data_IF_973460963919
#
_entry.id   IF_973460963919
#
_cell.length_a   1.000
_cell.length_b   1.000
_cell.length_c   1.000
_cell.angle_alpha   90.00
_cell.angle_beta   90.00
_cell.angle_gamma   90.00
#
_symmetry.space_group_name_H-M   'P 1'
#
loop_
_entity.id
_entity.type
_entity.pdbx_description
1 polymer ?
#
# COMPACT_ATOMS: atom_id res chain seq x y z
N UNK A 1 15.71 -17.31 -5.44
CA UNK A 1 15.86 -15.24 -5.64
C UNK A 1 16.83 -14.67 -5.30
N UNK A 2 16.93 -13.85 -6.19
CA UNK A 2 18.27 -13.11 -6.20
C UNK A 2 17.97 -11.67 -4.76
N UNK A 3 19.01 -12.27 -4.09
CA UNK A 3 18.87 -10.92 -2.79
C UNK A 3 19.91 -10.01 -3.09
N UNK A 4 19.82 -8.66 -3.28
CA UNK A 4 20.53 -7.70 -3.02
C UNK A 4 21.22 -7.33 -1.29
N UNK A 5 22.15 -7.55 -1.14
CA UNK A 5 22.65 -7.40 -0.09
C UNK A 5 22.94 -5.86 0.59
N UNK A 6 22.96 -5.20 1.35
CA UNK A 6 23.04 -4.10 1.77
C UNK A 6 24.20 -3.40 2.42
N UNK A 7 24.77 -4.74 3.76
CA UNK A 7 25.15 -4.65 4.89
C UNK A 7 24.55 -3.67 6.00
N UNK A 8 23.11 -2.82 5.88
CA UNK A 8 22.73 -2.38 6.92
C UNK A 8 21.43 -2.58 6.50
N UNK A 9 20.44 -2.77 8.02
CA UNK A 9 19.11 -3.01 7.61
C UNK A 9 18.64 -1.73 6.90
N UNK A 10 17.70 -1.92 5.79
CA UNK A 10 16.60 -1.36 4.98
C UNK A 10 15.82 -1.29 6.12
N UNK A 11 15.10 -0.01 5.72
CA UNK A 11 13.25 0.21 6.11
C UNK A 11 12.61 0.91 5.10
N UNK A 12 13.04 0.96 3.58
CA UNK A 12 11.93 1.31 2.92
C UNK A 12 12.20 1.29 1.78
N UNK A 13 11.59 0.81 0.57
CA UNK A 13 12.31 0.79 -1.16
C UNK A 13 10.99 1.33 -2.22
N UNK A 14 11.59 1.83 -3.08
CA UNK A 14 10.81 1.64 -4.02
C UNK A 14 11.40 1.81 -5.64
N UNK A 15 10.21 1.37 -6.55
CA UNK A 15 11.17 0.77 -7.92
C UNK A 15 10.85 2.11 -8.70
N UNK A 16 12.02 2.53 -9.52
CA UNK A 16 11.25 3.70 -10.79
C UNK A 16 10.18 3.34 -11.05
N UNK A 17 9.90 4.06 -11.91
CA UNK A 17 8.26 4.21 -12.95
C UNK A 17 8.96 3.45 -14.32
N UNK A 18 9.71 3.35 -14.45
CA UNK A 18 9.89 3.22 -15.72
C UNK A 18 11.23 2.87 -16.28
N UNK A 19 12.28 2.35 -15.67
CA UNK A 19 13.70 1.58 -15.92
C UNK A 19 13.66 0.72 -14.32
N UNK A 20 14.89 0.04 -15.14
CA UNK A 20 14.30 -1.69 -14.08
C UNK A 20 15.25 -1.11 -12.70
N UNK A 21 14.98 -0.36 -12.12
CA UNK A 21 15.71 0.40 -10.44
C UNK A 21 15.11 0.38 -9.44
N UNK A 22 15.75 -0.18 -8.46
CA UNK A 22 14.86 0.09 -7.03
C UNK A 22 16.10 0.53 -6.46
N UNK A 23 15.54 1.42 -5.50
CA UNK A 23 15.92 2.52 -4.31
C UNK A 23 15.56 1.92 -2.80
N UNK A 24 16.74 2.06 -2.35
CA UNK A 24 16.21 1.65 -1.02
C UNK A 24 17.31 2.77 0.38
N UNK A 25 16.47 2.93 1.20
CA UNK A 25 16.71 4.17 2.22
C UNK A 25 17.12 3.00 3.88
N UNK A 26 18.21 3.10 4.15
CA UNK A 26 19.07 2.31 4.97
C UNK A 26 18.91 2.91 6.56
N UNK A 27 19.46 2.43 7.75
CA UNK A 27 19.52 2.49 9.30
C UNK A 27 20.65 3.72 8.91
N UNK A 28 21.47 3.54 8.14
CA UNK A 28 23.04 4.27 8.34
C UNK A 28 22.35 6.11 7.60
N UNK A 29 21.58 6.10 7.30
CA UNK A 29 20.89 7.18 6.36
C UNK A 29 21.84 7.66 5.11
N UNK A 30 21.77 6.40 4.47
CA UNK A 30 22.34 5.89 2.89
C UNK A 30 20.74 5.72 2.15
N UNK A 31 20.80 5.59 0.62
CA UNK A 31 20.34 5.64 -0.27
C UNK A 31 20.69 5.28 -1.39
N UNK A 32 20.58 3.70 -1.54
CA UNK A 32 21.16 2.77 -2.67
C UNK A 32 20.19 3.09 -3.64
N UNK A 33 20.61 2.71 -4.80
CA UNK A 33 20.04 2.33 -6.12
C UNK A 33 20.72 1.26 -6.46
N UNK A 34 19.79 0.05 -6.87
CA UNK A 34 20.11 -0.68 -7.37
C UNK A 34 19.74 -0.76 -9.29
N UNK A 35 20.67 -1.66 -9.99
CA UNK A 35 19.80 -1.65 -11.44
C UNK A 35 19.72 -3.13 -11.51
N UNK A 36 18.70 -3.55 -11.51
CA UNK A 36 18.11 -5.05 -12.06
C UNK A 36 18.26 -5.70 -13.09
N UNK A 37 17.91 -6.75 -13.55
CA UNK A 37 17.84 -7.72 -14.20
C UNK A 37 16.31 -7.60 -14.97
N UNK A 38 15.38 -7.75 -16.01
CA UNK A 38 13.69 -7.24 -16.07
C UNK A 38 13.52 -9.03 -15.90
N UNK A 39 14.72 -10.01 -16.22
CA UNK A 39 14.55 -11.46 -16.51
C UNK A 39 14.42 -12.13 -15.39
N UNK A 40 16.09 -12.25 -14.90
CA UNK A 40 16.56 -13.11 -14.07
C UNK A 40 16.63 -12.05 -12.98
N UNK A 41 15.98 -11.06 -11.99
CA UNK A 41 16.18 -9.83 -11.36
C UNK A 41 18.07 -10.05 -10.74
N UNK A 42 18.70 -10.24 -11.39
CA UNK A 42 20.15 -9.95 -10.99
C UNK A 42 20.36 -8.86 -10.81
N UNK A 43 21.15 -8.01 -9.89
CA UNK A 43 21.18 -6.75 -9.50
C UNK A 43 22.59 -6.43 -9.68
N UNK A 44 22.93 -5.12 -9.94
CA UNK A 44 24.09 -4.47 -9.94
C UNK A 44 23.71 -3.43 -9.14
N UNK A 45 24.75 -2.27 -8.37
CA UNK A 45 25.04 -0.89 -7.35
C UNK A 45 24.95 -0.40 -8.98
N UNK A 46 24.19 1.05 -8.93
CA UNK A 46 24.35 1.79 -9.48
C UNK A 46 24.72 3.15 -8.20
N UNK A 47 24.01 3.71 -7.41
CA UNK A 47 25.04 4.81 -6.49
C UNK A 47 24.63 4.22 -5.27
N UNK A 48 25.30 5.59 -4.71
CA UNK A 48 25.03 5.38 -3.11
C UNK A 48 24.91 6.87 -2.52
N UNK A 49 24.44 7.53 -1.74
CA UNK A 49 24.50 8.61 -1.04
C UNK A 49 24.09 8.34 -0.13
N UNK A 50 24.65 9.61 0.95
CA UNK A 50 24.10 9.61 2.22
C UNK A 50 23.61 10.99 2.59
N UNK A 51 22.84 11.66 2.12
CA UNK A 51 22.07 12.47 2.40
C UNK A 51 21.67 13.26 4.19
N UNK A 52 21.37 12.41 4.84
CA UNK A 52 21.85 12.75 6.09
C UNK A 52 22.27 11.39 7.21
N UNK A 53 23.01 11.70 7.98
CA UNK A 53 23.49 10.82 8.93
C UNK A 53 22.78 10.11 10.31
N UNK A 54 21.60 9.97 9.64
CA UNK A 54 20.56 9.62 10.35
C UNK A 54 19.55 8.55 9.76
N UNK A 55 18.70 8.00 9.98
CA UNK A 55 17.92 6.60 9.43
C UNK A 55 17.28 7.30 8.07
N UNK A 56 17.27 6.97 7.04
CA UNK A 56 16.67 7.30 5.95
C UNK A 56 15.18 5.82 6.26
N UNK A 57 14.30 6.18 7.03
CA UNK A 57 13.28 5.62 6.85
C UNK A 57 11.79 5.73 5.48
N UNK A 58 12.09 6.85 5.03
CA UNK A 58 11.35 6.45 3.79
C UNK A 58 11.81 6.80 2.96
N UNK A 59 11.69 6.22 1.72
CA UNK A 59 11.45 6.37 0.22
C UNK A 59 10.11 6.42 -0.89
N UNK A 60 10.70 7.37 -1.80
CA UNK A 60 9.58 7.37 -2.66
C UNK A 60 9.80 8.08 -3.86
N UNK A 61 9.52 7.26 -5.06
CA UNK A 61 10.37 7.70 -6.41
C UNK A 61 9.01 8.82 -7.13
N UNK A 62 9.30 9.50 -7.82
CA UNK A 62 8.55 10.48 -8.58
C UNK A 62 7.48 9.75 -9.52
N UNK A 63 6.61 10.26 -9.88
CA UNK A 63 6.37 9.38 -11.32
C UNK A 63 6.73 9.62 -12.50
N UNK A 64 7.03 10.96 -12.74
CA UNK A 64 8.23 11.20 -14.03
C UNK A 64 9.22 9.88 -13.72
N UNK A 65 9.69 9.61 -12.85
CA UNK A 65 10.96 9.12 -12.34
C UNK A 65 12.30 9.98 -12.95
N UNK A 66 12.02 11.02 -12.23
CA UNK A 66 12.95 12.20 -12.51
C UNK A 66 13.99 12.63 -11.03
N UNK A 67 13.02 11.81 -10.21
CA UNK A 67 13.72 12.40 -8.31
C UNK A 67 13.26 10.88 -7.44
N UNK A 68 13.82 10.43 -6.28
CA UNK A 68 13.45 9.96 -5.60
C UNK A 68 13.40 10.77 -3.71
N UNK A 69 12.52 10.87 -3.33
CA UNK A 69 12.30 11.27 -2.33
C UNK A 69 12.83 10.61 -0.61
N UNK A 70 13.25 11.25 -0.14
CA UNK A 70 13.46 10.56 1.45
C UNK A 70 13.73 11.50 2.15
N UNK A 71 13.16 10.57 3.58
CA UNK A 71 12.90 11.34 4.65
C UNK A 71 13.35 10.38 6.04
N UNK A 72 13.66 10.67 7.38
CA UNK A 72 13.56 9.88 8.46
C UNK A 72 14.19 10.69 9.89
N UNK A 73 14.67 9.93 10.51
CA UNK A 73 15.04 10.31 11.51
C UNK A 73 15.86 11.82 11.69
N UNK A 74 16.49 12.22 10.76
CA UNK A 74 16.63 13.79 11.31
C UNK A 74 15.74 15.13 10.56
N UNK A 75 14.19 14.50 10.83
CA UNK A 75 13.33 15.40 10.30
C UNK A 75 13.58 16.19 8.98
N UNK A 76 14.65 15.70 7.86
CA UNK A 76 14.73 16.57 6.39
C UNK A 76 14.35 15.64 5.89
N UNK A 77 13.39 16.68 4.81
CA UNK A 77 13.45 16.13 3.54
C UNK A 77 14.31 16.37 2.11
N UNK A 78 14.60 15.16 1.55
CA UNK A 78 15.83 15.48 0.64
C UNK A 78 15.40 14.87 -0.33
N UNK A 79 15.40 15.72 -1.65
CA UNK A 79 15.47 15.38 -3.31
C UNK A 79 16.47 14.93 -3.58
N UNK A 80 16.23 13.31 -4.32
CA UNK A 80 17.65 13.20 -4.72
C UNK A 80 17.32 12.80 -6.32
N UNK A 81 18.56 13.11 -7.45
CA UNK A 81 18.38 12.47 -8.83
C UNK A 81 18.58 10.88 -8.62
N UNK A 82 17.40 10.38 -9.74
CA UNK A 82 17.63 9.32 -9.68
C UNK A 82 19.06 8.71 -10.73
N UNK A 83 19.35 9.21 -11.40
CA UNK A 83 20.46 8.67 -12.43
C UNK A 83 21.84 9.10 -11.62
N UNK A 84 21.74 9.70 -10.47
CA UNK A 84 23.20 9.81 -10.26
C UNK A 84 22.73 9.99 -8.54
N UNK A 85 21.94 10.13 -7.84
CA UNK A 85 21.90 10.58 -6.48
C UNK A 85 22.33 12.32 -6.11
N UNK A 86 22.56 12.63 -6.81
CA UNK A 86 22.74 13.96 -6.63
C UNK A 86 22.22 14.40 -6.31
N UNK A 87 22.15 15.18 -4.55
CA UNK A 87 21.21 16.35 -4.09
C UNK A 87 20.77 17.20 -4.82
N UNK A 88 19.30 16.93 -5.10
CA UNK A 88 18.53 18.49 -5.80
C UNK A 88 18.14 19.56 -4.74
N UNK A 89 17.93 19.01 -3.95
CA UNK A 89 17.01 19.77 -3.11
C UNK A 89 16.99 19.00 -1.19
N UNK A 90 16.93 20.21 -0.51
CA UNK A 90 17.00 19.97 1.48
C UNK A 90 15.95 20.80 1.67
N UNK A 91 15.30 20.32 2.44
CA UNK A 91 14.38 20.95 3.22
C UNK A 91 14.33 20.70 4.77
N UNK A 92 14.35 21.54 5.68
CA UNK A 92 13.85 21.27 7.31
C UNK A 92 12.13 21.19 7.12
N UNK A 93 11.93 20.34 7.72
CA UNK A 93 10.56 19.31 6.93
C UNK A 93 9.50 19.04 8.16
N UNK A 94 10.16 18.59 9.49
CA UNK A 94 9.48 17.81 10.53
C UNK A 94 10.54 18.57 11.39
N UNK A 95 9.99 18.68 12.90
CA UNK A 95 11.05 19.08 13.80
C UNK A 95 10.84 17.38 14.58
N UNK A 96 10.48 16.38 14.30
CA UNK A 96 10.52 15.04 14.93
C UNK A 96 10.66 14.13 13.66
N UNK A 97 11.30 12.85 14.04
CA UNK A 97 11.30 11.95 12.47
C UNK A 97 10.47 11.80 11.54
N UNK A 98 11.01 11.65 10.71
CA UNK A 98 9.99 11.27 9.07
C UNK A 98 9.46 9.97 9.37
N UNK A 99 8.46 9.01 9.53
CA UNK A 99 8.30 8.11 9.25
C UNK A 99 7.62 7.50 7.76
N UNK A 100 7.16 8.39 7.24
CA UNK A 100 7.16 8.30 5.78
C UNK A 100 6.58 9.27 4.77
N UNK A 101 6.95 8.94 3.48
CA UNK A 101 7.55 9.89 2.63
C UNK A 101 6.65 9.54 1.54
N UNK A 102 5.94 9.80 0.88
CA UNK A 102 5.33 9.26 -0.17
C UNK A 102 4.62 10.29 -1.53
N UNK A 103 5.09 9.76 -3.06
CA UNK A 103 5.08 10.65 -4.26
C UNK A 103 3.49 10.86 -4.10
N UNK A 104 2.65 11.67 -4.40
CA UNK A 104 1.55 11.56 -5.08
C UNK A 104 1.26 11.89 -6.00
N UNK A 105 1.79 12.61 -7.07
CA UNK A 105 1.82 12.89 -8.43
C UNK A 105 3.09 13.47 -9.08
N UNK A 106 3.06 14.12 -9.73
CA UNK A 106 4.62 14.69 -10.40
C UNK A 106 4.88 16.01 -9.71
N UNK A 107 4.28 16.63 -9.22
CA UNK A 107 4.50 18.01 -8.00
C UNK A 107 4.19 17.84 -6.98
N UNK A 108 3.30 16.61 -6.42
CA UNK A 108 3.24 16.62 -4.65
C UNK A 108 3.93 15.80 -3.91
N UNK A 109 4.80 15.97 -2.75
CA UNK A 109 5.07 15.19 -1.96
C UNK A 109 4.45 14.78 -0.89
N UNK A 110 4.02 13.80 -0.17
CA UNK A 110 3.87 14.18 1.27
C UNK A 110 4.57 13.57 2.18
N UNK A 111 4.93 13.73 3.55
CA UNK A 111 5.39 13.24 4.49
C UNK A 111 4.38 13.52 6.02
N UNK A 112 4.77 12.22 5.98
CA UNK A 112 4.09 11.53 7.81
C UNK A 112 5.47 11.62 8.82
N UNK A 113 5.07 12.50 10.20
CA UNK A 113 5.92 12.14 10.73
C UNK A 113 5.69 11.57 12.31
N UNK A 114 6.33 11.25 13.18
CA UNK A 114 6.11 10.37 14.35
C UNK A 114 5.31 10.99 15.59
N UNK A 115 4.77 12.63 15.23
CA UNK A 115 3.73 12.73 16.14
C UNK A 115 2.41 13.57 15.40
N UNK A 116 2.73 12.60 14.24
CA UNK A 116 1.04 12.55 13.43
C UNK A 116 0.98 13.62 12.69
N UNK A 117 2.11 14.34 12.17
CA UNK A 117 1.80 15.93 11.66
C UNK A 117 1.92 15.29 10.05
N UNK A 118 0.98 15.52 9.46
CA UNK A 118 1.24 15.71 7.73
C UNK A 118 1.31 16.60 7.14
N UNK A 119 2.84 16.80 6.57
CA UNK A 119 3.10 18.34 5.52
C UNK A 119 2.89 17.48 4.04
N UNK A 120 2.07 18.47 3.38
CA UNK A 120 2.23 18.57 2.07
C UNK A 120 3.42 19.16 1.33
N UNK A 121 4.06 18.91 0.40
CA UNK A 121 5.23 19.66 -0.54
C UNK A 121 4.81 19.68 -1.62
N UNK A 122 4.87 20.93 -2.22
CA UNK A 122 5.26 21.03 -4.10
C UNK A 122 7.13 21.59 -4.42
N UNK A 123 7.27 20.15 -4.97
CA UNK A 123 8.64 19.83 -4.74
C UNK A 123 9.20 21.87 -6.10
N UNK A 124 8.00 22.75 -6.45
CA UNK A 124 8.59 23.92 -7.06
C UNK A 124 8.70 25.04 -5.78
N UNK A 125 8.16 24.84 -4.69
CA UNK A 125 8.49 25.66 -3.23
C UNK A 125 9.01 25.46 -2.54
N UNK A 126 9.83 25.88 -1.60
CA UNK A 126 10.58 25.57 -0.47
C UNK A 126 9.80 25.91 0.66
N UNK A 127 8.51 25.91 1.38
CA UNK A 127 7.58 25.49 2.20
C UNK A 127 6.60 24.75 1.76
N UNK A 128 6.30 24.04 3.16
CA UNK A 128 5.03 23.39 2.77
C UNK A 128 3.84 23.85 2.64
N UNK A 129 3.19 23.09 1.30
CA UNK A 129 1.86 23.53 0.57
C UNK A 129 0.29 24.03 2.11
N UNK A 130 0.82 22.84 2.72
CA UNK A 130 -0.13 22.55 3.91
C UNK A 130 0.10 21.60 5.20
N UNK A 131 -0.06 22.06 6.09
CA UNK A 131 0.56 20.89 7.59
C UNK A 131 -1.09 20.13 8.00
N UNK A 132 -1.08 19.34 8.55
CA UNK A 132 -2.70 18.83 8.84
C UNK A 132 -1.50 18.13 10.03
N UNK A 133 -2.54 18.70 11.42
CA UNK A 133 -2.27 17.61 12.58
C UNK A 133 -3.60 17.25 13.45
N UNK A 134 -4.28 16.46 12.66
CA UNK A 134 -5.45 15.36 13.41
C UNK A 134 -5.28 13.78 14.28
N UNK A 135 -3.82 13.32 13.48
CA UNK A 135 -3.32 12.29 14.18
C UNK A 135 -2.53 12.69 15.62
N UNK A 136 -3.02 11.42 16.19
CA UNK A 136 -2.03 11.92 18.23
C UNK A 136 -1.20 11.10 18.35
N UNK A 137 -0.38 9.87 17.17
CA UNK A 137 0.75 9.30 16.63
C UNK A 137 0.94 9.03 15.85
N UNK A 138 2.31 8.27 14.76
CA UNK A 138 2.65 7.95 13.90
C UNK A 138 1.86 7.85 13.12
N UNK A 139 2.63 8.80 11.76
CA UNK A 139 1.63 8.00 10.34
C UNK A 139 2.80 6.83 9.75
N UNK A 140 1.79 5.90 9.80
CA UNK A 140 2.38 4.58 9.41
C UNK A 140 2.16 4.35 7.71
N UNK A 141 1.32 4.82 6.68
CA UNK A 141 1.26 4.92 5.49
C UNK A 141 0.14 5.53 4.98
N UNK A 142 0.53 5.55 3.62
CA UNK A 142 -0.60 6.50 2.57
C UNK A 142 -0.83 5.59 1.40
N UNK A 143 -1.94 5.56 1.41
CA UNK A 143 -2.43 5.43 -0.68
C UNK A 143 -3.00 6.99 -1.05
N UNK A 144 -3.24 6.31 -1.94
CA UNK A 144 -3.80 8.28 -3.40
C UNK A 144 -5.12 7.22 -4.35
N UNK A 145 -6.00 7.93 -4.16
CA UNK A 145 -6.78 7.83 -5.24
C UNK A 145 -7.14 8.90 -6.44
N UNK A 146 -6.73 8.79 -6.96
CA UNK A 146 -6.69 9.57 -8.16
C UNK A 146 -7.96 10.00 -8.60
N UNK A 147 -8.84 9.36 -9.10
CA UNK A 147 -10.52 9.56 -9.14
C UNK A 147 -10.79 11.19 -8.34
N UNK A 148 -10.94 10.95 -7.39
CA UNK A 148 -11.61 11.82 -6.48
C UNK A 148 -10.34 12.96 -5.78
N UNK A 149 -9.00 12.90 -6.26
CA UNK A 149 -7.88 13.45 -5.56
C UNK A 149 -8.13 13.40 -3.96
N UNK A 150 -7.80 11.96 -3.58
CA UNK A 150 -8.04 12.00 -1.94
C UNK A 150 -6.75 11.00 -1.55
N UNK A 151 -6.03 11.13 -0.66
CA UNK A 151 -4.84 11.04 -0.27
C UNK A 151 -5.39 10.53 1.40
N UNK A 152 -5.19 8.89 1.28
CA UNK A 152 -5.79 8.62 2.93
C UNK A 152 -4.34 8.30 3.42
N UNK A 153 -4.62 8.23 5.13
CA UNK A 153 -3.06 7.62 5.96
C UNK A 153 -3.37 7.37 6.70
N UNK A 154 -2.86 6.21 7.14
CA UNK A 154 -3.06 5.41 8.58
C UNK A 154 -2.11 5.91 9.63
N UNK A 155 -2.70 5.55 10.78
CA UNK A 155 -1.89 6.22 12.13
C UNK A 155 -2.15 5.06 12.97
N UNK A 156 -0.96 5.23 14.23
CA UNK A 156 -0.80 4.61 14.94
C UNK A 156 -1.67 4.78 16.06
N UNK A 157 -2.25 5.69 15.84
CA UNK A 157 -3.96 6.41 16.69
C UNK A 157 -4.62 5.85 16.47
N UNK A 158 -4.55 4.78 15.83
CA UNK A 158 -5.98 3.75 15.19
C UNK A 158 -6.91 4.67 14.43
N UNK A 159 -6.50 5.74 13.89
CA UNK A 159 -7.77 6.24 12.61
C UNK A 159 -6.88 6.32 11.49
N UNK A 160 -7.63 6.40 10.58
CA UNK A 160 -7.62 6.82 9.12
C UNK A 160 -8.17 8.24 8.72
N UNK A 161 -7.16 8.67 8.26
CA UNK A 161 -7.41 10.21 7.73
C UNK A 161 -7.84 10.42 6.21
N UNK A 162 -8.86 11.57 5.58
CA UNK A 162 -8.96 11.36 3.97
C UNK A 162 -8.84 12.85 3.86
N UNK A 163 -7.72 13.31 2.62
CA UNK A 163 -7.30 14.67 2.65
C UNK A 163 -7.75 15.12 0.96
N UNK A 164 -8.62 15.78 0.65
CA UNK A 164 -8.76 16.03 -0.85
C UNK A 164 -7.42 17.11 -0.41
N UNK A 165 -6.69 16.71 -1.96
CA UNK A 165 -5.25 17.56 -2.10
C UNK A 165 -5.55 19.16 -2.72
N UNK A 166 -6.82 18.79 -2.98
CA UNK A 166 -7.36 19.97 -4.27
C UNK A 166 -7.67 21.20 -3.30
N UNK A 167 -8.35 20.67 -1.93
CA UNK A 167 -8.86 22.18 -0.66
C UNK A 167 -7.53 22.32 -0.59
N UNK A 168 -7.93 23.55 -0.05
CA UNK A 168 -7.11 24.94 1.04
C UNK A 168 -7.58 24.55 2.67
N UNK A 169 -8.09 24.04 2.82
CA UNK A 169 -8.37 23.57 4.03
C UNK A 169 -7.41 23.32 4.84
N UNK A 170 -6.94 23.39 6.25
CA UNK A 170 -5.98 22.53 7.23
C UNK A 170 -6.53 21.54 7.58
N UNK A 171 -7.86 20.92 7.16
CA UNK A 171 -8.74 20.00 8.17
C UNK A 171 -8.62 18.92 6.68
N UNK A 172 -8.55 17.43 7.14
CA UNK A 172 -9.04 16.25 6.61
C UNK A 172 -10.31 16.35 6.09
N UNK A 173 -11.09 15.78 4.82
CA UNK A 173 -11.93 15.53 4.66
C UNK A 173 -12.92 14.48 5.44
N UNK A 174 -12.52 13.58 5.83
CA UNK A 174 -12.76 12.87 7.04
C UNK A 174 -11.77 12.01 8.35
N UNK A 175 -11.47 11.76 9.24
CA UNK A 175 -11.49 11.00 9.81
C UNK A 175 -12.22 10.37 10.06
N UNK A 176 -11.44 8.64 10.36
CA UNK A 176 -12.18 7.54 10.81
C UNK A 176 -12.58 7.30 12.67
N UNK A 177 -13.33 6.30 12.96
CA UNK A 177 -14.04 6.38 14.22
C UNK A 177 -12.56 5.38 14.15
N UNK A 178 -12.56 5.15 15.57
CA UNK A 178 -11.55 4.67 16.24
C UNK A 178 -11.56 2.77 15.90
N UNK A 179 -10.19 2.01 15.84
CA UNK A 179 -10.31 1.03 15.42
C UNK A 179 -9.86 0.09 16.55
N UNK A 180 -10.06 0.62 17.47
CA UNK A 180 -9.15 0.07 19.08
C UNK A 180 -7.40 -0.80 18.36
N UNK A 181 -6.87 -0.34 17.63
CA UNK A 181 -5.97 -1.10 16.75
C UNK A 181 -4.62 -0.36 16.21
N UNK A 182 -3.34 -0.13 16.47
CA UNK A 182 -2.71 0.85 15.42
C UNK A 182 -2.80 0.16 13.97
N UNK A 183 -2.86 1.04 13.00
CA UNK A 183 -3.24 1.08 11.87
C UNK A 183 -1.88 1.08 11.01
N UNK A 184 -1.34 -0.05 10.31
CA UNK A 184 0.25 -0.46 9.59
C UNK A 184 0.75 0.16 8.81
N UNK A 185 -0.48 -0.12 7.93
CA UNK A 185 -0.32 -0.49 6.37
C UNK A 185 -1.55 -0.04 5.73
N UNK A 186 -1.16 0.78 3.92
CA UNK A 186 -2.48 0.52 3.10
C UNK A 186 -2.51 0.38 2.24
N UNK A 187 -3.33 -0.79 1.27
CA UNK A 187 -3.14 -0.45 -0.32
C UNK A 187 -4.75 -0.15 -0.56
N UNK A 188 -4.76 0.40 -1.78
CA UNK A 188 -6.01 0.26 -3.23
C UNK A 188 -5.76 -0.94 -3.59
N UNK A 189 -7.37 -1.36 -3.51
CA UNK A 189 -7.90 -2.89 -4.29
C UNK A 189 -9.28 -2.66 -4.96
N UNK A 190 -9.56 -3.57 -5.59
CA UNK A 190 -11.14 -3.59 -6.16
C UNK A 190 -10.76 -2.61 -7.14
N UNK A 191 -10.12 -2.28 -8.05
CA UNK A 191 -9.97 -1.10 -9.01
C UNK A 191 -10.43 -0.02 -8.21
N UNK A 192 -10.16 0.39 -7.36
CA UNK A 192 -9.30 1.96 -6.41
C UNK A 192 -11.43 1.86 -5.52
N UNK A 193 -12.20 1.19 -5.80
CA UNK A 193 -13.05 1.10 -5.11
C UNK A 193 -13.23 1.01 -3.34
N UNK A 194 -12.23 0.27 -2.88
CA UNK A 194 -11.92 -0.15 -2.20
C UNK A 194 -10.27 0.12 -1.57
N UNK A 195 -10.38 0.06 0.00
CA UNK A 195 -8.96 -0.13 0.00
C UNK A 195 -9.28 -1.07 1.56
N UNK A 196 -8.00 -1.25 1.40
CA UNK A 196 -7.87 -2.54 2.59
C UNK A 196 -6.41 -2.18 3.37
N UNK A 197 -6.32 -1.96 4.99
CA UNK A 197 -5.35 -1.73 5.84
C UNK A 197 -5.36 -2.72 6.68
N UNK A 198 -3.58 -2.85 7.28
CA UNK A 198 -2.98 -4.21 7.96
C UNK A 198 -3.13 -3.52 9.32
N UNK A 199 -3.25 -4.20 10.45
CA UNK A 199 -2.85 -3.88 11.90
C UNK A 199 -1.78 -4.53 12.91
N UNK A 200 -1.46 -4.12 13.62
CA UNK A 200 -0.73 -4.82 14.57
C UNK A 200 -1.05 -6.03 14.91
N UNK A 201 -2.63 -6.00 15.18
CA UNK A 201 -3.15 -7.43 15.67
C UNK A 201 -3.55 -8.62 14.64
N UNK A 202 -2.34 -7.95 13.28
CA UNK A 202 -2.89 -8.95 12.09
C UNK A 202 -4.01 -8.86 11.52
N UNK A 203 -4.64 -7.94 11.88
CA UNK A 203 -6.24 -8.39 11.07
C UNK A 203 -5.98 -7.25 9.49
N UNK A 204 -6.67 -7.65 8.79
CA UNK A 204 -6.84 -6.88 7.41
C UNK A 204 -8.53 -6.40 7.34
N UNK A 205 -8.58 -5.07 7.80
CA UNK A 205 -9.83 -4.18 7.68
C UNK A 205 -9.76 -3.89 6.14
N UNK A 206 -11.08 -3.77 6.03
CA UNK A 206 -11.90 -3.43 4.71
C UNK A 206 -12.64 -2.18 4.57
N UNK A 207 -12.21 -1.23 3.69
CA UNK A 207 -12.76 -0.23 3.59
C UNK A 207 -13.64 0.14 2.36
N UNK A 208 -15.03 0.40 2.46
CA UNK A 208 -15.46 1.45 1.40
C UNK A 208 -15.62 2.41 1.06
N UNK A 209 -15.12 2.93 -0.43
CA UNK A 209 -15.10 4.59 -0.35
C UNK A 209 -16.52 5.26 -0.60
N UNK A 210 -17.61 4.24 -1.22
CA UNK A 210 -18.59 4.83 -1.68
C UNK A 210 -19.79 4.46 -0.03
N UNK A 211 -19.25 4.14 0.88
CA UNK A 211 -20.45 3.85 1.96
C UNK A 211 -19.46 5.04 3.26
N UNK A 212 -18.66 5.93 3.07
CA UNK A 212 -17.50 6.65 3.44
C UNK A 212 -16.66 6.38 4.54
N UNK A 213 -16.16 6.87 5.16
CA UNK A 213 -14.58 7.01 5.97
C UNK A 213 -14.40 6.61 7.77
N UNK A 214 -15.96 6.81 8.02
CA UNK A 214 -16.44 6.48 9.74
C UNK A 214 -15.79 4.79 9.68
N UNK A 215 -16.23 3.75 9.38
CA UNK A 215 -15.69 2.77 9.74
C UNK A 215 -15.35 1.67 8.60
N UNK A 216 -14.45 1.20 8.88
CA UNK A 216 -14.63 -0.73 8.13
C UNK A 216 -15.17 -1.11 7.62
N UNK A 217 -16.18 -2.23 6.59
CA UNK A 217 -17.07 -2.63 6.21
C UNK A 217 -16.63 -3.98 6.41
N UNK A 218 -15.57 -4.78 6.89
CA UNK A 218 -15.47 -6.24 6.96
C UNK A 218 -13.81 -6.11 7.69
N UNK A 219 -13.50 -6.95 8.31
CA UNK A 219 -12.49 -7.47 9.09
C UNK A 219 -12.11 -8.95 8.43
N UNK A 220 -10.97 -8.84 8.27
CA UNK A 220 -10.08 -10.40 7.92
C UNK A 220 -9.37 -10.64 9.03
N UNK A 221 -9.29 -11.41 9.87
CA UNK A 221 -8.63 -12.02 10.58
C UNK A 221 -7.64 -13.24 10.46
N UNK A 222 -6.34 -13.41 10.67
CA UNK A 222 -5.41 -14.84 10.36
C UNK A 222 -4.40 -14.46 10.42
N UNK A 223 -3.29 -13.39 9.83
CA UNK A 223 -2.17 -13.38 10.42
C UNK A 223 -1.72 -13.77 12.07
N UNK A 224 -0.95 -13.96 12.16
CA UNK A 224 -0.15 -14.15 13.38
C UNK A 224 0.59 -13.22 14.12
N UNK A 225 0.64 -12.57 13.64
CA UNK A 225 1.59 -11.10 13.70
C UNK A 225 1.28 -10.15 13.16
N UNK A 226 1.61 -8.83 13.16
CA UNK A 226 1.12 -7.34 12.90
C UNK A 226 2.01 -7.55 11.28
N UNK A 227 0.50 -6.83 10.36
CA UNK A 227 0.71 -6.38 9.22
C UNK A 227 1.27 -4.90 8.34
N UNK A 228 2.49 -5.32 8.67
CA UNK A 228 3.72 -3.86 8.47
C UNK A 228 3.43 -3.46 6.90
N UNK A 229 3.39 -4.17 5.95
CA UNK A 229 3.53 -4.27 4.54
C UNK A 229 2.32 -4.45 4.11
N UNK A 230 1.73 -3.81 3.19
CA UNK A 230 0.87 -4.05 1.97
C UNK A 230 0.88 -3.95 0.34
N UNK A 231 0.82 -4.69 -0.34
CA UNK A 231 0.93 -3.96 -1.79
C UNK A 231 -0.19 -5.08 -2.71
N UNK A 232 -1.23 -4.28 -3.27
CA UNK A 232 -2.08 -4.97 -4.49
C UNK A 232 -1.04 -5.61 -5.46
N UNK A 233 -1.30 -6.59 -5.33
CA UNK A 233 -0.78 -7.63 -7.00
C UNK A 233 -1.83 -7.48 -7.75
N UNK A 234 -3.08 -7.62 -7.59
CA UNK A 234 -4.45 -7.43 -8.48
C UNK A 234 -5.02 -6.83 -7.74
N UNK A 235 -6.64 -6.43 -8.62
CA UNK A 235 -7.71 -5.62 -7.88
C UNK A 235 -8.06 -6.73 -6.67
N UNK A 236 -7.74 -7.76 -6.68
CA UNK A 236 -8.39 -8.66 -6.33
C UNK A 236 -7.68 -9.67 -5.50
N UNK A 237 -6.66 -9.44 -5.40
CA UNK A 237 -4.93 -10.36 -4.64
C UNK A 237 -4.03 -9.52 -3.93
N UNK A 238 -3.84 -9.17 -3.01
CA UNK A 238 -2.51 -8.72 -2.12
C UNK A 238 -1.86 -9.42 -1.82
N UNK A 239 -0.54 -9.15 -1.36
CA UNK A 239 0.09 -9.66 -1.16
C UNK A 239 0.76 -8.68 0.40
N UNK A 240 0.78 -9.40 1.72
CA UNK A 240 1.32 -8.55 2.83
C UNK A 240 2.18 -9.38 3.65
N UNK A 241 3.16 -8.50 3.71
CA UNK A 241 4.40 -8.49 4.86
C UNK A 241 3.95 -8.69 6.50
N UNK A 242 4.50 -9.38 6.82
CA UNK A 242 4.24 -8.85 8.43
C UNK A 242 5.29 -9.45 9.64
N UNK A 243 5.04 -9.54 10.64
CA UNK A 243 6.56 -9.33 11.55
C UNK A 243 7.48 -10.63 11.59
N UNK A 244 6.18 -11.46 11.50
CA UNK A 244 6.50 -13.41 11.42
C UNK A 244 8.03 -13.33 10.37
N UNK A 245 8.09 -12.82 9.57
CA UNK A 245 9.03 -12.37 8.72
C UNK A 245 8.76 -13.16 6.92
N UNK A 246 6.83 -13.81 7.28
CA UNK A 246 6.77 -14.14 5.85
C UNK A 246 5.69 -13.17 5.10
N UNK A 247 5.92 -13.64 3.85
CA UNK A 247 5.48 -12.71 2.98
C UNK A 247 4.23 -13.97 2.36
N UNK A 248 2.75 -13.25 2.22
CA UNK A 248 1.75 -14.48 2.34
C UNK A 248 0.79 -13.28 0.99
N UNK A 249 0.00 -14.42 0.14
CA UNK A 249 -0.76 -14.01 -0.97
C UNK A 249 -1.91 -14.12 -0.28
N UNK A 250 -3.02 -13.35 -0.34
CA UNK A 250 -4.23 -13.36 0.18
C UNK A 250 -5.44 -12.95 -0.92
N UNK A 251 -6.37 -13.55 -1.41
CA UNK A 251 -7.25 -13.26 -2.49
C UNK A 251 -8.61 -12.12 -1.47
N UNK A 252 -9.24 -11.17 -1.53
CA UNK A 252 -10.00 -10.36 -0.88
C UNK A 252 -11.20 -10.40 -1.84
N UNK A 253 -12.13 -10.84 -0.62
CA UNK A 253 -13.57 -11.05 -1.36
C UNK A 253 -14.02 -11.16 -2.54
N UNK A 254 -14.29 -12.43 -2.70
CA UNK A 254 -14.37 -13.45 -1.43
C UNK A 254 -13.09 -14.16 -0.96
N UNK A 255 -12.57 -13.77 0.53
CA UNK A 255 -11.27 -14.07 1.12
C UNK A 255 -10.71 -15.57 1.18
N UNK A 256 -9.71 -15.54 0.33
CA UNK A 256 -8.99 -16.75 0.42
C UNK A 256 -7.80 -16.94 0.36
N UNK A 257 -7.10 -17.44 1.43
CA UNK A 257 -5.67 -17.63 1.79
C UNK A 257 -5.05 -18.19 0.12
N UNK A 258 -3.78 -18.15 0.07
CA UNK A 258 -3.69 -18.65 -1.23
C UNK A 258 -2.18 -19.34 -1.21
N UNK A 259 -1.16 -18.68 -0.30
CA UNK A 259 0.40 -18.75 0.05
C UNK A 259 1.23 -18.28 0.84
N UNK A 260 1.75 -18.39 1.21
CA UNK A 260 3.25 -18.37 1.26
C UNK A 260 4.25 -18.08 -0.06
N UNK A 261 4.86 -16.76 0.09
CA UNK A 261 5.46 -16.62 -1.62
C UNK A 261 7.39 -16.71 -1.46
N UNK A 262 7.34 -15.55 -0.35
CA UNK A 262 8.32 -15.49 0.17
C UNK A 262 8.84 -15.60 1.72
N UNK A 263 10.03 -15.68 2.40
CA UNK A 263 10.15 -15.18 4.03
C UNK A 263 11.65 -14.25 3.94
N UNK A 264 11.88 -13.69 4.99
CA UNK A 264 12.82 -13.36 5.45
C UNK A 264 13.10 -13.85 6.46
N UNK A 265 13.68 -15.13 6.76
CA UNK A 265 13.28 -16.26 8.02
C UNK A 265 12.44 -15.62 9.48
N UNK A 266 13.12 -14.65 10.54
CA UNK A 266 12.58 -14.46 11.67
C UNK A 266 12.21 -12.77 11.81
N UNK A 267 12.49 -12.24 10.94
CA UNK A 267 12.79 -10.40 10.76
C UNK A 267 11.84 -10.13 9.98
N UNK A 268 11.23 -8.80 10.71
CA UNK A 268 9.98 -8.27 10.20
C UNK A 268 10.02 -7.34 8.56
N UNK A 269 8.91 -7.78 7.98
CA UNK A 269 9.27 -7.24 6.80
C UNK A 269 8.83 -5.81 6.81
N UNK A 270 9.34 -5.02 6.75
CA UNK A 270 8.99 -3.21 6.54
C UNK A 270 8.34 -2.62 5.55
N UNK A 271 8.59 -3.35 4.33
CA UNK A 271 8.07 -2.64 3.27
C UNK A 271 7.73 -3.51 2.17
N UNK A 272 6.63 -3.56 1.29
CA UNK A 272 6.70 -4.37 0.04
C UNK A 272 6.10 -3.45 -1.35
N UNK A 273 7.01 -3.83 -2.19
CA UNK A 273 6.58 -2.89 -3.57
C UNK A 273 6.30 -3.81 -4.67
N UNK A 274 5.36 -3.58 -5.43
CA UNK A 274 5.60 -4.27 -6.96
C UNK A 274 6.38 -3.15 -7.80
N UNK A 275 7.06 -3.74 -8.68
CA UNK A 275 8.00 -3.12 -9.89
C UNK A 275 6.80 -2.96 -10.90
N UNK A 276 7.28 -2.19 -11.97
CA UNK A 276 6.48 -1.55 -13.41
C UNK A 276 5.98 -2.27 -13.98
N UNK A 277 6.76 -3.76 -14.06
CA UNK A 277 6.22 -5.00 -14.94
C UNK A 277 5.23 -5.73 -14.55
N UNK A 278 5.14 -5.38 -12.79
CA UNK A 278 4.57 -6.57 -12.09
C UNK A 278 5.09 -7.87 -11.87
N UNK A 279 6.00 -7.76 -12.11
CA UNK A 279 6.98 -9.33 -12.39
C UNK A 279 7.70 -9.29 -10.94
N UNK A 280 8.31 -8.81 -10.22
CA UNK A 280 9.26 -8.69 -9.19
C UNK A 280 8.14 -7.71 -8.15
N UNK A 281 8.61 -8.48 -7.18
CA UNK A 281 7.88 -7.72 -5.94
C UNK A 281 9.42 -7.68 -4.52
N UNK A 282 9.42 -6.44 -4.37
CA UNK A 282 10.57 -5.94 -3.63
C UNK A 282 10.00 -6.21 -2.65
N UNK A 283 10.93 -6.80 -1.44
CA UNK A 283 10.76 -6.78 -0.13
C UNK A 283 12.30 -6.33 1.06
N UNK A 284 11.87 -5.35 1.40
CA UNK A 284 12.93 -5.40 2.84
C UNK A 284 12.55 -5.93 4.29
N UNK A 285 13.69 -5.87 4.96
CA UNK A 285 13.66 -6.62 6.34
C UNK A 285 14.81 -6.33 7.16
N UNK A 286 14.79 -6.71 8.55
CA UNK A 286 15.91 -6.41 9.32
C UNK A 286 17.08 -7.38 8.56
N UNK A 287 16.65 -8.08 8.15
CA UNK A 287 17.95 -9.30 7.60
C UNK A 287 19.27 -8.87 6.38
N UNK A 288 19.20 -6.91 6.09
CA UNK A 288 19.86 -6.69 5.60
C UNK A 288 19.47 -6.77 4.27
N UNK A 289 18.96 -6.84 3.73
CA UNK A 289 18.66 -7.47 2.22
C UNK A 289 17.44 -6.59 1.50
N UNK A 290 17.82 -6.74 0.30
CA UNK A 290 16.27 -6.19 -0.48
C UNK A 290 15.87 -7.61 -1.38
N UNK A 291 15.57 -8.50 -1.12
CA UNK A 291 14.50 -9.32 -1.89
C UNK A 291 13.91 -9.07 -2.88
N UNK A 292 13.95 -10.05 -4.23
CA UNK A 292 12.81 -9.75 -5.29
C UNK A 292 12.73 -11.00 -5.73
N UNK A 293 11.39 -11.00 -5.19
CA UNK A 293 10.16 -12.58 -5.89
C UNK A 293 9.44 -12.20 -6.88
N UNK A 294 9.88 -13.10 -7.78
CA UNK A 294 9.34 -13.25 -8.65
C UNK A 294 7.67 -13.62 -8.89
N UNK A 295 6.49 -12.70 -9.27
CA UNK A 295 5.34 -12.89 -9.07
C UNK A 295 4.42 -13.20 -10.07
N UNK A 296 5.57 -13.35 -11.16
CA UNK A 296 4.65 -13.06 -12.76
C UNK A 296 3.58 -14.46 -12.67
N UNK A 297 3.63 -15.79 -12.47
CA UNK A 297 2.96 -16.94 -12.06
C UNK A 297 1.39 -16.58 -11.50
N UNK A 298 1.36 -15.66 -10.39
CA UNK A 298 0.53 -15.46 -9.88
C UNK A 298 -0.54 -14.46 -10.45
N UNK A 299 -0.35 -14.00 -11.93
CA UNK A 299 -1.44 -13.61 -12.45
C UNK A 299 -1.73 -14.13 -13.47
N UNK A 300 -1.25 -15.01 -13.77
CA UNK A 300 -1.79 -15.57 -15.07
C UNK A 300 -2.65 -16.66 -14.73
N UNK A 301 -2.95 -17.63 -13.43
CA UNK A 301 -3.99 -18.50 -13.26
C UNK A 301 -4.97 -17.51 -12.17
N UNK A 302 -5.02 -16.19 -12.44
CA UNK A 302 -6.56 -15.39 -12.69
C UNK A 302 -7.18 -15.43 -13.99
N UNK A 303 -6.57 -15.48 -14.95
CA UNK A 303 -7.28 -14.89 -16.32
C UNK A 303 -7.58 -16.37 -16.57
N UNK A 304 -7.30 -17.90 -16.41
CA UNK A 304 -7.63 -19.05 -16.67
C UNK A 304 -9.38 -19.09 -15.97
N UNK A 305 -9.46 -18.48 -14.48
CA UNK A 305 -10.59 -18.89 -13.93
C UNK A 305 -11.25 -18.06 -14.44
N UNK A 306 -11.24 -16.59 -14.54
CA UNK A 306 -12.33 -15.83 -15.41
C UNK A 306 -13.20 -16.30 -16.97
N UNK A 307 -12.20 -17.21 -17.41
CA UNK A 307 -12.55 -17.63 -19.16
C UNK A 307 -13.29 -19.44 -18.47
N UNK A 308 -13.27 -19.84 -17.66
CA UNK A 308 -14.08 -21.16 -17.27
C UNK A 308 -15.61 -20.81 -16.74
N UNK A 309 -15.78 -19.61 -16.25
CA UNK A 309 -17.05 -18.96 -16.09
C UNK A 309 -17.69 -18.74 -17.23
N UNK A 310 -17.36 -17.69 -17.89
CA UNK A 310 -18.09 -17.21 -19.13
C UNK A 310 -18.27 -18.65 -20.17
N UNK A 311 -17.88 -19.92 -19.92
CA UNK A 311 -17.85 -20.79 -21.00
C UNK A 311 -18.81 -21.91 -20.56
N UNK A 312 -19.35 -21.88 -19.20
CA UNK A 312 -20.69 -22.29 -18.54
C UNK A 312 -21.93 -21.62 -18.80
N UNK A 313 -21.74 -20.70 -18.92
CA UNK A 313 -23.60 -19.25 -19.16
C UNK A 313 -24.15 -19.58 -20.57
N UNK A 314 -23.84 -20.92 -21.40
CA UNK A 314 -24.51 -20.68 -22.59
C UNK A 314 -24.74 -22.41 -23.36
N UNK A 315 -26.21 -22.80 -22.37
CA UNK A 315 -26.57 -24.18 -22.60
C UNK A 315 -27.18 -24.73 -21.97
N UNK A 316 -28.72 -23.78 -21.79
CA UNK A 316 -29.92 -24.24 -22.06
C UNK A 316 -30.97 -23.61 -22.22
N UNK A 317 -31.33 -23.09 -23.40
CA UNK A 317 -32.83 -22.84 -23.75
C UNK A 317 -33.60 -24.54 -24.90
N UNK A 318 -33.95 -25.09 -23.93
CA UNK A 318 -35.29 -25.71 -24.60
C UNK A 318 -36.32 -26.05 -24.02
N UNK A 319 -37.38 -25.45 -24.59
CA UNK A 319 -38.64 -25.91 -24.62
C UNK A 319 -39.57 -26.40 -23.86
N UNK A 320 -40.86 -26.01 -23.09
CA UNK A 320 -41.73 -26.61 -23.20
C UNK A 320 -43.02 -25.83 -22.48
N UNK A 321 -44.02 -26.48 -23.52
CA UNK A 321 -45.12 -25.47 -23.49
C UNK A 321 -46.51 -25.66 -22.50
N UNK A 322 -47.52 -24.36 -22.79
CA UNK A 322 -48.38 -23.67 -22.32
C UNK A 322 -49.50 -24.99 -21.46
N UNK A 323 -49.70 -24.25 -20.23
CA UNK A 323 -51.36 -25.00 -19.86
C UNK A 323 -51.82 -24.13 -18.91
N UNK A 324 -52.79 -23.36 -19.37
CA UNK A 324 -53.38 -22.11 -18.13
C UNK A 324 -54.87 -23.08 -18.33
N UNK A 325 -56.01 -22.47 -17.23
CA UNK A 325 -56.03 -22.33 -15.81
C UNK A 325 -57.00 -23.39 -15.31
N UNK A 326 -57.19 -23.61 -13.87
CA UNK A 326 -58.64 -24.29 -13.30
C UNK A 326 -58.41 -23.25 -12.04
N UNK A 327 -59.35 -22.28 -12.14
CA UNK A 327 -60.05 -21.40 -10.63
C UNK A 327 -60.33 -22.09 -9.43
N UNK A 328 -60.80 -21.97 -8.31
CA UNK A 328 -61.29 -23.00 -7.37
C UNK A 328 -60.93 -22.54 -5.79
N UNK A 329 -61.78 -21.32 -5.70
CA UNK A 329 -62.60 -21.47 -4.32
C UNK A 329 -61.82 -20.43 -2.34
N UNK A 330 -61.71 -19.52 -2.30
CA UNK A 330 -62.35 -19.20 -1.44
C UNK A 330 -62.63 -20.00 0.06
N UNK A 331 -62.05 -20.62 1.36
CA UNK A 331 -62.84 -20.04 2.48
C UNK A 331 -62.06 -19.73 3.57
N UNK A 332 -62.25 -18.96 4.60
CA UNK A 332 -61.41 -18.07 5.52
C UNK A 332 -61.18 -18.46 7.00
N UNK A 333 -60.32 -17.69 7.96
CA UNK A 333 -60.50 -17.44 8.70
C UNK A 333 -59.47 -18.47 10.08
N UNK A 334 -59.10 -17.76 10.67
CA UNK A 334 -58.91 -17.93 12.25
C UNK A 334 -57.26 -17.52 12.60
N UNK A 335 -57.75 -16.25 13.69
CA UNK A 335 -56.70 -15.70 14.79
C UNK A 335 -56.57 -14.20 14.34
N UNK A 336 -57.52 -13.54 14.90
CA UNK A 336 -57.15 -12.44 15.39
C UNK A 336 -57.26 -12.81 16.90
N UNK A 337 -56.49 -11.92 17.78
CA UNK A 337 -56.18 -11.87 19.13
C UNK A 337 -54.71 -12.63 19.59
N UNK A 338 -53.80 -11.59 19.59
CA UNK A 338 -52.93 -11.80 21.37
C UNK A 338 -51.96 -10.97 20.99
#
# INVERSE_FOLDING_TARGET
MPDIRLKNQPFDLDFHPTESVVYAGLLTGEVKAFRYDDETGQSSSSWSVRPSKRTARGVSVQQDGSSVWTGGKAGGLYELSTADGAIKSERVAHDVPINRVYCVNEHIVVTGDDDGIIKMWDHRQKEAVRTYNQHFDYISDFTYFDDKRQLVSTSGDGHLSVIDIRSNKPTPLAVSDDQEDELLSIAAIKGDTKCIVGSTLGILSVWNRKMGWGDCVDRIPGHPASIDAIVALTPDVIATGSEDGMIRVTQVLPTKFLGVIATHEEYPIERLRLDRNKKWLGSVSHDECVKLTDVEDLFEESDEEDVDMESRGSDNEDEEEAEEPKQGKKEPGFFDDL
#
